data_IF_912838663196
#
_entry.id   IF_912838663196
#
_cell.length_a   1.000
_cell.length_b   1.000
_cell.length_c   1.000
_cell.angle_alpha   90.00
_cell.angle_beta   90.00
_cell.angle_gamma   90.00
#
_symmetry.space_group_name_H-M   'P 1'
#
loop_
_entity.id
_entity.type
_entity.pdbx_description
1 polymer ?
#
# COMPACT_ATOMS: atom_id res chain seq x y z
N UNK A 1 3.72 6.59 -5.81
CA UNK A 1 3.61 8.06 -5.55
C UNK A 1 3.45 7.90 -3.85
N UNK A 2 2.96 7.28 -2.79
CA UNK A 2 2.95 7.50 -1.54
C UNK A 2 3.94 6.96 -0.59
N UNK A 3 4.93 6.18 -0.93
CA UNK A 3 6.15 5.68 -0.81
C UNK A 3 7.37 7.11 -0.66
N UNK A 4 7.03 7.31 -1.63
CA UNK A 4 8.08 8.51 -1.87
C UNK A 4 7.82 9.73 -1.28
N UNK A 5 6.37 10.22 -0.99
CA UNK A 5 6.44 11.13 0.41
C UNK A 5 6.43 10.65 1.38
N UNK A 6 6.58 9.70 2.12
CA UNK A 6 6.94 9.23 3.21
C UNK A 6 8.24 8.94 3.57
N UNK A 7 8.96 8.63 2.46
CA UNK A 7 10.40 9.27 2.61
C UNK A 7 11.10 10.74 3.08
N UNK A 8 10.46 11.60 1.39
CA UNK A 8 10.69 13.05 1.71
C UNK A 8 10.48 13.52 3.20
N UNK A 9 9.19 13.35 3.46
CA UNK A 9 8.51 13.74 4.86
C UNK A 9 8.93 13.35 6.26
N UNK A 10 10.10 12.08 5.84
CA UNK A 10 11.18 11.61 7.11
C UNK A 10 9.68 10.72 8.01
N UNK A 11 9.17 10.15 7.41
CA UNK A 11 7.92 9.63 8.18
C UNK A 11 8.54 8.25 9.07
N UNK A 12 8.93 8.44 9.87
CA UNK A 12 9.67 7.21 10.36
C UNK A 12 9.12 5.49 10.65
N UNK A 13 7.85 5.73 10.47
CA UNK A 13 6.79 4.52 10.52
C UNK A 13 6.07 4.23 10.40
N UNK A 14 5.44 3.19 9.58
CA UNK A 14 4.00 3.14 8.53
C UNK A 14 3.26 1.49 8.97
N UNK A 15 2.21 1.90 9.20
CA UNK A 15 1.43 0.90 9.38
C UNK A 15 0.40 0.36 8.12
N UNK A 16 0.12 -0.76 7.81
CA UNK A 16 -0.33 -1.21 6.79
C UNK A 16 -1.33 -2.20 6.86
N UNK A 17 -2.18 -1.96 6.57
CA UNK A 17 -3.64 -2.82 6.43
C UNK A 17 -3.60 -3.78 6.11
N UNK A 18 -2.81 -3.73 4.74
CA UNK A 18 -2.47 -5.26 4.07
C UNK A 18 -1.65 -5.24 2.78
N UNK A 19 -1.16 -6.05 2.17
CA UNK A 19 -0.06 -5.53 1.25
C UNK A 19 -0.35 -6.61 -0.02
N UNK A 20 -1.72 -7.55 0.18
CA UNK A 20 -1.39 -9.13 -0.49
C UNK A 20 -2.83 -8.19 -1.92
N UNK A 21 -3.08 -7.26 -1.93
CA UNK A 21 -4.02 -7.29 -3.01
C UNK A 21 -2.95 -5.81 -3.82
N UNK A 22 -2.30 -4.94 -3.28
CA UNK A 22 -1.46 -4.36 -3.92
C UNK A 22 0.05 -3.85 -3.24
N UNK A 23 1.18 -4.21 -3.50
CA UNK A 23 2.14 -3.84 -3.04
C UNK A 23 2.72 -2.82 -3.26
N UNK A 24 3.01 -1.78 -2.41
CA UNK A 24 4.16 -0.38 -2.52
C UNK A 24 5.27 -0.73 -2.45
N UNK A 25 5.97 0.53 -2.75
CA UNK A 25 7.73 0.55 -2.86
C UNK A 25 7.92 0.37 -1.10
N UNK A 26 7.71 -1.07 -0.26
CA UNK A 26 7.97 -0.87 0.82
C UNK A 26 9.45 -1.09 0.69
N UNK A 27 10.36 -2.09 -0.24
CA UNK A 27 11.49 -2.20 0.36
C UNK A 27 12.55 -1.21 -0.07
N UNK A 28 12.40 -0.34 -0.76
CA UNK A 28 12.42 1.20 -1.13
C UNK A 28 12.13 2.36 0.79
N UNK A 29 11.38 1.93 0.81
CA UNK A 29 10.71 2.79 2.22
C UNK A 29 11.96 2.00 3.42
N UNK A 30 11.93 0.83 3.12
CA UNK A 30 12.91 0.27 3.96
C UNK A 30 14.48 0.15 4.25
N UNK A 31 15.12 0.61 2.92
CA UNK A 31 16.40 0.89 2.27
C UNK A 31 16.33 2.32 2.82
N UNK A 32 15.66 3.50 3.30
CA UNK A 32 15.45 4.70 3.88
C UNK A 32 15.27 5.04 5.43
N UNK A 33 15.27 3.50 6.02
CA UNK A 33 14.79 3.78 7.32
C UNK A 33 13.88 3.65 7.79
N UNK A 34 12.59 3.12 6.85
CA UNK A 34 11.67 3.50 7.33
C UNK A 34 10.62 2.35 8.07
N UNK A 35 10.15 2.32 8.87
CA UNK A 35 9.90 0.86 9.70
C UNK A 35 8.21 0.68 9.35
N UNK A 36 8.02 -0.52 8.66
CA UNK A 36 6.70 -0.90 8.01
C UNK A 36 6.38 -2.04 8.70
N UNK A 37 5.40 -1.91 9.49
CA UNK A 37 4.59 -3.61 9.51
C UNK A 37 3.79 -3.45 8.81
N UNK A 38 2.85 -4.75 8.15
CA UNK A 38 1.93 -5.32 7.54
C UNK A 38 1.26 -5.56 9.06
N UNK A 39 -0.18 -5.49 8.99
CA UNK A 39 -1.00 -5.73 10.00
C UNK A 39 -1.77 -7.02 9.61
N UNK A 40 -1.84 -7.14 8.09
CA UNK A 40 -2.14 -8.57 7.49
C UNK A 40 -4.15 -8.45 7.92
N UNK A 41 -4.53 -6.95 7.83
CA UNK A 41 -6.15 -7.31 8.47
C UNK A 41 -6.79 -8.03 7.26
N UNK A 42 -7.62 -9.38 7.44
CA UNK A 42 -8.41 -9.76 6.42
C UNK A 42 -9.91 -8.95 6.35
N UNK A 43 -10.23 -7.72 6.84
CA UNK A 43 -11.17 -6.96 6.46
C UNK A 43 -10.65 -6.09 5.44
N UNK A 44 -9.05 -5.19 5.65
CA UNK A 44 -8.68 -4.90 4.57
C UNK A 44 -8.73 -5.62 3.00
N UNK A 45 -8.47 -6.91 3.45
CA UNK A 45 -8.01 -7.83 1.63
C UNK A 45 -9.17 -8.26 1.18
N UNK A 46 -10.37 -8.20 2.30
CA UNK A 46 -11.86 -8.36 1.69
C UNK A 46 -12.45 -7.06 0.87
N UNK A 47 -12.30 -6.28 2.08
CA UNK A 47 -12.72 -4.96 1.20
C UNK A 47 -11.79 -4.56 -0.48
N UNK A 48 -10.92 -4.55 -0.11
CA UNK A 48 -9.78 -4.36 -1.13
C UNK A 48 -10.25 -5.61 -2.92
N UNK A 49 -10.18 -6.46 -2.66
CA UNK A 49 -10.61 -7.81 -3.30
C UNK A 49 -12.03 -7.46 -4.37
N UNK A 50 -13.21 -7.41 -2.89
CA UNK A 50 -14.16 -6.76 -3.97
C UNK A 50 -14.46 -5.66 -4.63
N UNK A 51 -13.59 -4.60 -3.93
CA UNK A 51 -13.79 -3.37 -4.86
C UNK A 51 -13.03 -3.30 -6.22
N UNK A 52 -11.72 -3.95 -6.31
CA UNK A 52 -11.13 -4.43 -7.71
C UNK A 52 -11.57 -5.30 -8.66
N UNK A 53 -12.48 -6.41 -7.86
CA UNK A 53 -13.20 -7.27 -8.95
C UNK A 53 -14.14 -6.01 -9.38
N UNK A 54 -15.06 -5.78 -8.52
CA UNK A 54 -16.29 -4.83 -9.29
C UNK A 54 -16.16 -3.77 -9.87
N UNK A 55 -14.97 -3.02 -9.98
CA UNK A 55 -14.67 -2.18 -10.51
C UNK A 55 -13.04 -2.09 -10.95
N UNK A 56 -12.53 -2.68 -12.25
CA UNK A 56 -11.16 -2.99 -12.11
C UNK A 56 -10.49 -1.78 -12.75
N UNK A 57 -11.33 -0.89 -13.77
CA UNK A 57 -11.08 -0.16 -14.72
C UNK A 57 -10.48 1.12 -13.56
N UNK A 58 -11.73 1.52 -12.69
CA UNK A 58 -11.19 2.40 -11.67
C UNK A 58 -9.93 2.04 -10.78
N UNK A 59 -10.03 0.77 -10.19
CA UNK A 59 -8.76 0.68 -9.85
C UNK A 59 -7.57 0.70 -10.60
N UNK A 60 -7.68 0.35 -11.91
CA UNK A 60 -6.24 0.73 -12.41
C UNK A 60 -6.28 1.71 -13.13
N UNK A 61 -7.02 3.18 -13.35
CA UNK A 61 -6.50 4.38 -13.54
C UNK A 61 -6.21 4.50 -11.78
N UNK A 62 -6.72 4.12 -10.72
CA UNK A 62 -5.79 4.72 -9.63
C UNK A 62 -4.54 4.41 -9.60
N UNK A 63 -4.06 3.28 -9.58
CA UNK A 63 -2.56 2.90 -9.54
C UNK A 63 -1.44 3.37 -11.46
N UNK A 64 -2.37 3.96 -12.02
CA UNK A 64 -2.04 4.15 -13.56
C UNK A 64 -1.66 3.01 -14.77
N UNK A 65 -2.33 1.69 -14.62
CA UNK A 65 -2.32 0.80 -15.45
C UNK A 65 -3.63 0.68 -16.44
#
# INVERSE_FOLDING_TARGET
>A
MCSGAIVLYKIPKVIIGENETFKGAEDYMKSKGVKITNLDLKECKDLMKKFIKEKPSLWNEDIGV
#
